data_IF_210069248303
#
_entry.id   IF_210069248303
#
_cell.length_a   1.000
_cell.length_b   1.000
_cell.length_c   1.000
_cell.angle_alpha   90.00
_cell.angle_beta   90.00
_cell.angle_gamma   90.00
#
_symmetry.space_group_name_H-M   'P 1'
#
loop_
_entity.id
_entity.type
_entity.pdbx_description
1 polymer ?
#
# COMPACT_ATOMS: atom_id res chain seq x y z
N UNK A 1 44.61 -14.51 36.56
CA UNK A 1 44.23 -14.71 34.97
C UNK A 1 43.17 -15.65 35.04
N UNK A 2 42.18 -16.61 35.93
CA UNK A 2 41.47 -17.35 35.90
C UNK A 2 39.66 -16.61 35.37
N UNK A 3 39.93 -15.30 36.05
CA UNK A 3 38.46 -14.50 35.76
C UNK A 3 38.55 -14.24 34.65
N UNK A 4 39.07 -13.73 33.49
CA UNK A 4 39.53 -13.29 32.29
C UNK A 4 38.81 -14.05 31.32
N UNK A 5 39.60 -15.46 31.36
CA UNK A 5 38.91 -16.78 31.01
C UNK A 5 37.47 -17.42 30.91
N UNK A 6 37.13 -17.12 32.81
CA UNK A 6 35.80 -17.40 33.01
C UNK A 6 34.55 -16.30 31.96
N UNK A 7 35.09 -15.38 32.10
CA UNK A 7 34.28 -14.67 31.25
C UNK A 7 34.31 -14.19 29.69
N UNK A 8 35.72 -14.50 29.21
CA UNK A 8 35.81 -14.66 27.65
C UNK A 8 35.20 -15.85 27.40
N UNK A 9 35.14 -17.11 28.01
CA UNK A 9 34.38 -18.49 27.85
C UNK A 9 32.66 -18.03 27.77
N UNK A 10 32.42 -17.45 28.34
CA UNK A 10 30.66 -17.05 28.65
C UNK A 10 30.28 -15.91 27.57
N UNK A 11 31.19 -15.22 26.98
CA UNK A 11 31.09 -14.53 25.89
C UNK A 11 31.30 -14.94 24.71
N UNK A 12 32.46 -16.30 24.52
CA UNK A 12 32.15 -16.78 23.36
C UNK A 12 31.20 -17.69 23.29
N UNK A 13 30.39 -18.02 24.62
CA UNK A 13 29.28 -18.98 24.33
C UNK A 13 28.03 -18.51 23.84
N UNK A 14 27.87 -17.16 24.59
CA UNK A 14 26.92 -16.05 24.57
C UNK A 14 26.67 -15.60 22.91
N UNK A 15 28.13 -15.41 22.56
CA UNK A 15 28.62 -15.04 21.10
C UNK A 15 28.11 -15.98 20.06
N UNK A 16 27.86 -17.50 20.44
CA UNK A 16 27.79 -18.59 19.42
C UNK A 16 26.53 -18.63 18.96
N UNK A 17 25.67 -18.24 20.51
CA UNK A 17 24.16 -18.42 20.87
C UNK A 17 23.81 -17.19 20.19
N UNK A 18 24.08 -16.27 20.02
CA UNK A 18 24.02 -14.92 19.07
C UNK A 18 23.66 -14.82 17.84
N UNK A 19 24.89 -15.36 17.36
CA UNK A 19 25.32 -15.35 15.89
C UNK A 19 24.90 -16.71 15.69
N UNK A 20 23.90 -17.50 15.91
CA UNK A 20 23.33 -18.53 15.43
C UNK A 20 21.78 -18.38 15.28
N UNK A 21 21.33 -17.57 16.09
CA UNK A 21 20.19 -16.81 16.15
C UNK A 21 19.76 -15.87 15.06
N UNK A 22 21.00 -14.75 14.70
CA UNK A 22 21.10 -13.77 13.99
C UNK A 22 21.08 -14.75 12.26
N UNK A 23 21.86 -15.89 12.57
CA UNK A 23 21.88 -16.29 10.97
C UNK A 23 20.53 -17.20 10.88
N UNK A 24 19.91 -17.94 12.08
CA UNK A 24 18.52 -18.91 11.65
C UNK A 24 17.17 -17.35 11.48
N UNK A 25 17.49 -16.98 12.40
CA UNK A 25 16.41 -15.49 12.18
C UNK A 25 16.80 -14.91 10.81
N UNK A 26 17.97 -14.57 10.66
CA UNK A 26 18.09 -13.92 9.38
C UNK A 26 17.55 -14.97 8.03
N UNK A 27 17.94 -16.22 7.82
CA UNK A 27 17.51 -17.09 7.06
C UNK A 27 15.57 -17.44 7.31
N UNK A 28 15.12 -17.19 8.51
CA UNK A 28 13.59 -17.37 8.57
C UNK A 28 13.17 -15.67 7.62
N UNK A 29 13.70 -14.41 8.29
CA UNK A 29 13.39 -13.50 7.87
C UNK A 29 13.75 -12.68 6.48
N UNK A 30 14.73 -13.81 6.06
CA UNK A 30 14.65 -12.73 4.42
C UNK A 30 13.92 -13.34 3.72
N UNK A 31 12.61 -12.76 3.84
CA UNK A 31 12.10 -12.33 2.55
C UNK A 31 12.74 -11.16 1.45
N UNK A 32 13.37 -11.64 0.10
CA UNK A 32 14.39 -10.83 -0.42
C UNK A 32 13.13 -9.06 -0.59
N UNK A 33 13.99 -8.49 0.22
CA UNK A 33 13.86 -6.87 -0.30
C UNK A 33 14.56 -6.77 -0.74
N UNK A 34 13.75 -6.65 -1.99
CA UNK A 34 14.53 -6.55 -3.90
C UNK A 34 14.31 -5.35 -3.93
N UNK A 35 15.62 -4.36 -3.69
CA UNK A 35 16.21 -3.21 -4.39
C UNK A 35 16.13 -3.09 -5.22
N UNK A 36 14.95 -2.87 -6.27
CA UNK A 36 14.64 -2.18 -7.59
C UNK A 36 15.10 -0.98 -7.66
N UNK A 37 16.34 -0.78 -8.42
CA UNK A 37 16.33 0.47 -8.75
C UNK A 37 15.43 0.74 -9.91
N UNK A 38 14.13 0.59 -10.35
CA UNK A 38 13.38 1.06 -11.14
C UNK A 38 12.67 -0.50 -11.73
N UNK A 39 11.34 0.06 -11.95
CA UNK A 39 10.33 -1.03 -12.65
C UNK A 39 9.58 -2.06 -11.99
N UNK A 40 8.60 -1.63 -11.70
CA UNK A 40 7.12 -3.33 -11.21
C UNK A 40 7.30 -3.96 -10.54
N UNK A 41 7.16 -3.71 -9.38
CA UNK A 41 5.92 -4.46 -8.00
C UNK A 41 4.64 -4.74 -8.44
N UNK A 42 4.62 -6.11 -9.15
CA UNK A 42 3.54 -7.07 -9.35
C UNK A 42 2.95 -7.03 -7.95
N UNK A 43 2.83 -6.13 -7.37
CA UNK A 43 2.05 -6.20 -6.05
C UNK A 43 0.86 -7.30 -6.45
N UNK A 44 0.39 -8.39 -6.38
CA UNK A 44 -0.80 -8.93 -6.33
C UNK A 44 -1.38 -8.64 -4.92
N UNK A 45 -1.91 -7.41 -5.08
CA UNK A 45 -2.87 -6.55 -4.03
C UNK A 45 -4.20 -6.83 -4.77
N UNK A 46 -4.38 -8.05 -3.65
CA UNK A 46 -5.68 -7.95 -3.67
C UNK A 46 -6.58 -6.77 -3.43
N UNK A 47 -6.43 -5.68 -4.55
CA UNK A 47 -7.30 -4.64 -3.96
C UNK A 47 -8.36 -4.47 -4.11
N UNK A 48 -9.08 -5.02 -2.69
CA UNK A 48 -10.13 -5.19 -2.63
C UNK A 48 -10.85 -4.12 -3.17
N UNK A 49 -11.61 -4.40 -4.21
CA UNK A 49 -12.48 -3.51 -5.20
C UNK A 49 -13.52 -2.77 -4.39
N UNK A 50 -13.48 -2.11 -3.69
CA UNK A 50 -14.66 -1.20 -2.81
C UNK A 50 -15.60 -0.97 -4.12
N UNK A 51 -17.04 -1.42 -4.25
CA UNK A 51 -18.25 -0.77 -4.79
C UNK A 51 -19.14 0.42 -4.08
N UNK A 52 -19.06 1.01 -4.71
CA UNK A 52 -19.94 2.42 -4.21
C UNK A 52 -20.99 2.71 -5.30
N UNK A 53 -22.67 2.79 -4.67
CA UNK A 53 -23.70 3.59 -5.61
C UNK A 53 -23.45 5.12 -5.99
N UNK A 54 -23.70 5.60 -6.97
CA UNK A 54 -23.01 7.04 -7.51
C UNK A 54 -24.71 8.17 -6.96
N UNK A 55 -25.71 7.65 -6.71
CA UNK A 55 -26.43 8.33 -6.13
C UNK A 55 -26.21 7.95 -4.37
N UNK A 56 -25.67 7.25 -4.44
CA UNK A 56 -25.39 6.99 -2.35
C UNK A 56 -24.42 6.62 -2.13
N UNK A 57 -23.41 7.33 -1.88
CA UNK A 57 -21.82 7.17 -1.89
C UNK A 57 -20.89 6.47 -0.52
N UNK A 58 -22.30 6.36 0.52
CA UNK A 58 -22.18 6.16 1.90
C UNK A 58 -22.58 4.21 1.97
N UNK A 59 -22.88 4.07 0.81
CA UNK A 59 -23.13 2.90 0.43
C UNK A 59 -21.58 2.41 -0.32
N UNK A 60 -20.88 1.61 0.34
CA UNK A 60 -19.34 0.81 -0.11
C UNK A 60 -19.49 -0.64 0.38
N UNK A 61 -19.49 -1.63 -0.31
CA UNK A 61 -19.89 -3.44 -0.36
C UNK A 61 -17.84 -3.36 -1.32
N UNK A 62 -17.54 -4.90 -0.94
CA UNK A 62 -16.90 -5.35 -1.32
C UNK A 62 -17.05 -6.04 -2.90
N UNK A 63 -18.20 -6.47 -3.19
CA UNK A 63 -18.35 -7.18 -4.13
C UNK A 63 -19.58 -6.45 -5.37
N UNK A 64 -19.49 -6.40 -6.49
CA UNK A 64 -20.64 -6.08 -7.09
C UNK A 64 -22.05 -6.56 -6.78
N UNK A 65 -23.15 -5.70 -7.17
CA UNK A 65 -24.31 -6.17 -6.58
C UNK A 65 -25.18 -4.63 -7.16
N UNK A 66 -26.61 -4.67 -6.67
CA UNK A 66 -27.35 -3.96 -6.57
C UNK A 66 -27.48 -2.68 -5.67
N UNK A 67 -27.80 -1.76 -5.37
CA UNK A 67 -28.01 -0.65 -4.08
C UNK A 67 -29.29 -0.94 -3.14
N UNK A 68 -29.32 -1.02 -2.38
CA UNK A 68 -30.42 -1.36 -1.50
C UNK A 68 -31.36 -0.72 -1.43
N UNK A 69 -30.45 0.97 -1.74
CA UNK A 69 -32.01 2.07 -1.60
C UNK A 69 -32.58 2.61 -3.20
N UNK A 70 -31.67 2.15 -3.94
CA UNK A 70 -32.95 2.60 -5.31
C UNK A 70 -32.49 1.54 -6.37
N UNK A 71 -31.74 0.52 -5.86
CA UNK A 71 -31.94 -0.68 -6.93
C UNK A 71 -30.76 -0.71 -7.91
N UNK A 72 -30.20 0.33 -8.18
CA UNK A 72 -29.40 0.60 -9.38
C UNK A 72 -27.80 -0.21 -8.96
N UNK A 73 -27.23 -0.27 -9.96
CA UNK A 73 -25.84 -0.96 -10.09
C UNK A 73 -24.92 -0.70 -9.04
N UNK A 74 -24.14 -1.13 -8.48
CA UNK A 74 -22.90 -0.48 -7.43
C UNK A 74 -21.91 -0.50 -9.08
N UNK A 75 -20.94 0.68 -8.51
CA UNK A 75 -19.57 1.19 -9.39
C UNK A 75 -18.20 0.80 -8.56
N UNK A 76 -17.33 0.46 -9.26
CA UNK A 76 -16.07 0.42 -8.70
C UNK A 76 -15.33 1.86 -8.08
N UNK A 77 -15.00 2.09 -6.93
CA UNK A 77 -14.69 3.07 -6.36
C UNK A 77 -12.75 2.88 -6.86
N UNK A 78 -12.72 3.90 -7.48
CA UNK A 78 -11.15 4.06 -8.32
C UNK A 78 -10.36 4.73 -7.43
N UNK A 79 -9.75 4.73 -6.36
CA UNK A 79 -9.20 5.60 -5.94
C UNK A 79 -7.68 6.08 -6.72
N UNK A 80 -7.96 7.43 -7.02
CA UNK A 80 -6.93 7.67 -8.16
C UNK A 80 -5.65 8.57 -6.84
N UNK A 81 -4.51 7.59 -7.10
CA UNK A 81 -3.27 7.81 -6.22
C UNK A 81 -2.85 9.14 -6.97
N UNK A 82 -3.53 9.39 -7.63
CA UNK A 82 -2.09 10.78 -8.29
C UNK A 82 -2.47 12.18 -7.24
N UNK A 83 -1.69 12.45 -7.44
CA UNK A 83 -1.33 13.78 -6.01
C UNK A 83 -2.26 14.89 -7.20
N UNK A 84 -3.20 15.04 -7.01
CA UNK A 84 -4.03 15.92 -7.68
C UNK A 84 -3.68 17.10 -6.95
N UNK A 85 -3.09 18.51 -6.92
CA UNK A 85 -3.41 19.76 -6.03
C UNK A 85 -4.71 19.95 -6.12
N UNK A 86 -5.63 19.83 -4.64
CA UNK A 86 -6.78 20.05 -4.80
C UNK A 86 -7.25 21.71 -5.12
N UNK A 87 -5.87 22.44 -4.99
CA UNK A 87 -6.35 24.08 -5.53
C UNK A 87 -5.65 23.97 -7.08
N UNK A 88 -5.96 22.86 -7.98
CA UNK A 88 -5.60 23.40 -9.42
C UNK A 88 -6.92 22.31 -9.84
N UNK A 89 -7.11 23.29 -10.55
CA UNK A 89 -8.67 22.95 -11.88
C UNK A 89 -7.71 23.11 -12.84
N UNK A 90 -7.53 22.40 -13.58
CA UNK A 90 -7.04 22.06 -14.88
C UNK A 90 -8.37 21.93 -15.25
N UNK A 91 -8.14 23.07 -16.76
CA UNK A 91 -8.88 22.89 -17.66
C UNK A 91 -8.73 22.69 -18.94
N UNK A 92 -9.70 22.19 -19.74
CA UNK A 92 -9.04 21.13 -21.19
C UNK A 92 -9.27 23.00 -22.29
N UNK A 93 -9.13 23.19 -23.28
CA UNK A 93 -8.61 24.45 -24.33
C UNK A 93 -9.97 24.52 -24.51
N UNK A 94 -10.65 23.62 -25.32
CA UNK A 94 -11.83 23.35 -25.35
C UNK A 94 -13.34 23.27 -24.30
N UNK A 95 -12.61 23.54 -23.40
CA UNK A 95 -13.79 24.09 -21.72
C UNK A 95 -13.33 25.55 -21.85
N UNK A 96 -12.49 26.27 -22.25
CA UNK A 96 -12.60 27.46 -22.40
C UNK A 96 -13.37 27.87 -23.29
N UNK A 97 -13.14 27.24 -24.65
CA UNK A 97 -13.94 28.07 -25.81
C UNK A 97 -15.35 28.24 -25.49
N UNK A 98 -15.76 27.33 -24.73
CA UNK A 98 -17.26 26.74 -24.91
C UNK A 98 -17.68 27.25 -23.62
N UNK A 99 -16.96 28.23 -22.67
CA UNK A 99 -17.38 28.83 -21.10
C UNK A 99 -17.64 30.08 -21.55
N UNK A 100 -17.87 30.55 -22.69
CA UNK A 100 -18.54 31.82 -23.43
C UNK A 100 -20.09 32.30 -23.16
N UNK A 101 -20.21 32.66 -21.47
CA UNK A 101 -21.35 33.00 -20.72
C UNK A 101 -21.60 34.64 -21.11
N UNK A 102 -22.30 34.91 -22.10
CA UNK A 102 -23.01 36.20 -22.30
C UNK A 102 -23.93 36.71 -21.27
N UNK A 103 -23.21 37.58 -20.03
CA UNK A 103 -23.83 38.33 -18.54
C UNK A 103 -25.20 39.18 -19.76
#
# INVERSE_FOLDING_TARGET
MKIKKEIFNKYTLWGTLLVSGFILGGLVFHRPHKEKADQEQLVQEGKETIWTCAMHPQIRMDHSGQCPICGMDLIPLVQSTTPVNPDAVVMTEEGMKLAEIQT
#
